data_IF_324311093566
#
_entry.id   IF_324311093566
#
_cell.length_a   1.000
_cell.length_b   1.000
_cell.length_c   1.000
_cell.angle_alpha   90.00
_cell.angle_beta   90.00
_cell.angle_gamma   90.00
#
_symmetry.space_group_name_H-M   'P 1'
#
loop_
_entity.id
_entity.type
_entity.pdbx_description
1 polymer ?
#
# COMPACT_ATOMS: atom_id res chain seq x y z
N UNK A 1 -26.82 5.04 27.96
CA UNK A 1 -26.33 5.71 26.38
C UNK A 1 -25.41 6.84 26.46
N UNK A 2 -24.04 6.32 25.66
CA UNK A 2 -23.05 7.43 25.46
C UNK A 2 -23.15 8.31 24.63
N UNK A 3 -22.83 9.33 25.55
CA UNK A 3 -23.44 10.80 24.13
C UNK A 3 -22.21 10.48 23.33
N UNK A 4 -22.15 10.63 22.26
CA UNK A 4 -21.44 10.79 20.95
C UNK A 4 -21.00 11.86 20.63
N UNK A 5 -19.81 11.75 21.03
CA UNK A 5 -18.83 12.88 20.84
C UNK A 5 -18.65 13.69 19.22
N UNK A 6 -19.45 15.01 19.09
CA UNK A 6 -19.86 15.39 17.71
C UNK A 6 -18.21 15.77 17.35
N UNK A 7 -17.40 16.11 18.34
CA UNK A 7 -16.08 16.33 17.68
C UNK A 7 -15.26 14.74 17.28
N UNK A 8 -15.60 13.62 17.47
CA UNK A 8 -15.07 12.13 17.49
C UNK A 8 -15.95 11.71 16.14
N UNK A 9 -16.99 12.03 16.16
CA UNK A 9 -17.75 12.13 14.62
C UNK A 9 -17.35 12.49 13.36
N UNK A 10 -16.98 14.24 13.61
CA UNK A 10 -16.27 14.73 13.18
C UNK A 10 -15.31 14.54 11.94
N UNK A 11 -14.73 13.86 13.17
CA UNK A 11 -12.88 13.58 12.90
C UNK A 11 -13.00 12.12 11.95
N UNK A 12 -14.40 10.73 12.14
CA UNK A 12 -14.56 10.00 11.91
C UNK A 12 -15.20 10.22 10.22
N UNK A 13 -15.77 10.78 10.31
CA UNK A 13 -16.21 11.86 8.80
C UNK A 13 -14.95 12.17 7.59
N UNK A 14 -14.28 13.15 8.57
CA UNK A 14 -12.91 13.28 7.33
C UNK A 14 -12.18 12.83 7.65
N UNK A 15 -11.98 11.27 8.13
CA UNK A 15 -11.13 10.09 8.04
C UNK A 15 -11.85 9.89 6.66
N UNK A 16 -13.34 8.96 7.05
CA UNK A 16 -13.95 8.52 6.05
C UNK A 16 -13.59 9.10 4.28
N UNK A 17 -13.99 10.28 3.87
CA UNK A 17 -14.01 11.46 3.30
C UNK A 17 -12.64 11.06 2.66
N UNK A 18 -11.85 10.92 3.37
CA UNK A 18 -9.51 11.23 3.09
C UNK A 18 -10.11 9.23 2.09
N UNK A 19 -10.28 8.20 2.93
CA UNK A 19 -10.14 7.25 2.59
C UNK A 19 -10.70 7.20 1.74
N UNK A 20 -11.93 7.46 1.54
CA UNK A 20 -13.26 7.05 0.10
C UNK A 20 -12.49 7.87 -0.90
N UNK A 21 -11.24 8.69 -1.03
CA UNK A 21 -11.15 9.49 -2.09
C UNK A 21 -9.70 8.96 -2.30
N UNK A 22 -9.12 8.10 -1.81
CA UNK A 22 -8.14 7.60 -1.89
C UNK A 22 -8.52 5.67 -2.42
N UNK A 23 -10.07 5.50 -2.53
CA UNK A 23 -10.15 3.89 -2.93
C UNK A 23 -10.73 2.90 -2.04
N UNK A 24 -10.48 3.52 -0.74
CA UNK A 24 -11.11 2.65 0.36
C UNK A 24 -12.00 1.98 0.22
N UNK A 25 -12.08 1.02 0.55
CA UNK A 25 -13.25 -0.36 0.68
C UNK A 25 -14.54 0.15 1.46
N UNK A 26 -15.53 -0.69 1.65
CA UNK A 26 -16.46 -0.20 2.97
C UNK A 26 -15.38 -0.78 4.12
N UNK A 27 -15.19 -2.16 3.80
CA UNK A 27 -14.64 -2.96 5.01
C UNK A 27 -13.35 -2.13 6.14
N UNK A 28 -12.32 -1.45 4.57
CA UNK A 28 -11.71 -0.84 5.84
C UNK A 28 -12.34 0.58 6.53
N UNK A 29 -13.37 1.25 5.24
CA UNK A 29 -14.16 2.22 6.46
C UNK A 29 -14.69 1.82 7.79
N UNK A 30 -15.37 0.06 7.96
CA UNK A 30 -16.00 0.39 9.04
C UNK A 30 -14.87 -0.81 10.16
N UNK A 31 -13.81 -0.51 9.68
CA UNK A 31 -12.49 -1.06 10.14
C UNK A 31 -11.93 0.59 10.90
N UNK A 32 -11.93 1.61 10.22
CA UNK A 32 -11.24 2.50 11.05
C UNK A 32 -12.24 3.57 11.10
N UNK A 33 -13.35 3.61 11.57
CA UNK A 33 -14.14 4.24 11.82
C UNK A 33 -15.09 4.30 12.83
N UNK A 34 -15.97 4.96 13.42
CA UNK A 34 -17.09 4.43 14.73
C UNK A 34 -18.43 4.60 13.27
N UNK A 35 -18.59 5.23 12.31
CA UNK A 35 -19.54 5.27 11.59
C UNK A 35 -20.40 4.24 10.95
N UNK A 36 -21.92 4.67 11.22
CA UNK A 36 -22.84 3.13 10.43
C UNK A 36 -22.53 3.00 9.11
N UNK A 37 -22.78 1.57 8.99
CA UNK A 37 -22.45 1.45 7.52
C UNK A 37 -23.34 2.28 6.68
N UNK A 38 -24.49 2.55 6.78
CA UNK A 38 -25.73 3.42 6.35
C UNK A 38 -24.77 4.58 5.32
N UNK A 39 -24.53 5.18 6.74
CA UNK A 39 -23.45 6.31 6.49
C UNK A 39 -22.42 6.42 6.14
N UNK A 40 -21.54 5.33 5.88
CA UNK A 40 -20.78 5.17 5.20
C UNK A 40 -21.11 4.78 3.54
N UNK A 41 -21.93 4.33 3.33
CA UNK A 41 -22.60 4.10 2.11
C UNK A 41 -23.23 5.29 1.32
N UNK A 42 -24.09 5.76 1.99
CA UNK A 42 -24.53 7.63 1.75
C UNK A 42 -23.14 8.66 1.14
N UNK A 43 -22.37 8.45 2.20
CA UNK A 43 -20.94 9.13 2.01
C UNK A 43 -20.22 8.89 0.76
N UNK A 44 -20.02 7.65 0.72
CA UNK A 44 -19.43 6.69 -0.40
C UNK A 44 -20.71 7.28 -1.72
N UNK A 45 -21.65 7.09 -2.08
CA UNK A 45 -22.24 7.90 -2.96
C UNK A 45 -21.99 8.95 -3.05
N UNK A 46 -22.09 10.09 -2.37
CA UNK A 46 -22.14 11.26 -2.50
C UNK A 46 -20.14 11.96 -2.77
N UNK A 47 -19.29 11.36 -2.35
CA UNK A 47 -17.90 11.60 -3.01
C UNK A 47 -17.89 11.12 -4.36
N UNK A 48 -18.49 9.77 -4.86
CA UNK A 48 -17.99 9.17 -5.91
C UNK A 48 -19.27 8.75 -6.78
N UNK A 49 -20.15 8.85 -6.69
CA UNK A 49 -21.86 9.33 -7.28
C UNK A 49 -21.88 7.66 -7.69
N UNK A 50 -20.87 6.76 -6.68
CA UNK A 50 -22.06 5.47 -7.25
C UNK A 50 -21.65 4.98 -5.96
N UNK A 51 -21.97 3.28 -5.48
CA UNK A 51 -21.71 2.49 -4.61
C UNK A 51 -20.45 2.16 -3.86
N UNK A 52 -20.26 1.94 -3.07
CA UNK A 52 -18.75 1.23 -2.84
C UNK A 52 -19.10 -0.45 -3.54
N UNK A 53 -17.71 -0.49 -4.02
CA UNK A 53 -17.68 -1.65 -4.51
C UNK A 53 -17.67 -2.87 -4.11
N UNK A 54 -18.40 -3.52 -4.49
CA UNK A 54 -18.96 -4.94 -4.08
C UNK A 54 -17.56 -6.01 -4.03
N UNK A 55 -17.16 -6.76 -2.91
CA UNK A 55 -16.55 -7.70 -2.72
C UNK A 55 -15.89 -8.02 -1.40
N UNK A 56 -15.34 -9.33 -1.12
CA UNK A 56 -14.22 -9.52 -0.02
C UNK A 56 -13.41 -8.65 -0.17
N UNK A 57 -12.77 -8.44 1.11
CA UNK A 57 -10.74 -7.95 1.77
C UNK A 57 -10.21 -9.22 0.93
N UNK A 58 -8.51 -8.71 0.51
CA UNK A 58 -7.48 -9.56 0.51
C UNK A 58 -7.77 -10.40 1.43
N UNK A 59 -7.58 -11.55 1.42
CA UNK A 59 -7.30 -12.18 2.30
C UNK A 59 -5.94 -13.41 1.79
N UNK A 60 -5.31 -13.42 0.81
CA UNK A 60 -3.94 -14.00 0.30
C UNK A 60 -2.60 -13.11 0.74
N UNK A 61 -1.79 -13.88 1.27
CA UNK A 61 -0.42 -13.34 0.89
C UNK A 61 0.10 -13.48 -0.28
N UNK A 62 0.41 -14.51 -0.97
CA UNK A 62 0.40 -14.49 -2.40
C UNK A 62 0.96 -13.34 -3.19
N UNK A 63 -0.92 -12.49 -2.89
CA UNK A 63 -0.25 -11.64 -4.35
C UNK A 63 0.82 -10.74 -3.84
N UNK A 64 1.08 -10.50 -2.98
CA UNK A 64 2.30 -9.72 -2.59
C UNK A 64 3.14 -10.22 -2.50
N UNK A 65 3.59 -11.46 -3.20
CA UNK A 65 5.09 -12.34 -3.45
C UNK A 65 4.71 -11.97 -5.11
N UNK A 66 4.07 -11.84 -6.22
CA UNK A 66 4.07 -11.79 -7.14
C UNK A 66 4.75 -10.08 -7.92
N UNK A 67 5.76 -10.56 -8.74
CA UNK A 67 6.95 -9.75 -9.17
C UNK A 67 6.80 -8.30 -8.73
N UNK A 68 5.74 -7.58 -9.48
CA UNK A 68 5.26 -6.24 -10.04
C UNK A 68 4.81 -6.04 -8.62
N UNK A 69 3.46 -6.42 -7.49
CA UNK A 69 2.57 -6.18 -6.53
C UNK A 69 3.91 -6.26 -5.59
N UNK A 70 4.82 -7.30 -5.19
CA UNK A 70 5.73 -7.32 -4.68
C UNK A 70 6.95 -5.93 -4.61
N UNK A 71 6.95 -5.50 -5.58
CA UNK A 71 8.03 -4.20 -5.11
C UNK A 71 7.27 -2.73 -4.94
N UNK A 72 6.20 -2.92 -5.33
CA UNK A 72 4.81 -1.41 -5.06
C UNK A 72 4.70 -1.87 -3.76
N UNK A 73 4.40 -2.89 -3.14
CA UNK A 73 4.23 -3.40 -1.55
C UNK A 73 5.47 -2.88 -0.60
N UNK A 74 6.75 -3.57 -1.38
CA UNK A 74 8.01 -3.09 -0.45
C UNK A 74 8.20 -1.41 -0.35
N UNK A 75 7.72 -0.92 -1.50
CA UNK A 75 7.70 0.66 -1.28
C UNK A 75 7.31 1.10 -0.38
N UNK A 76 5.82 0.94 -0.76
CA UNK A 76 4.99 1.37 0.10
C UNK A 76 4.89 1.25 1.99
N UNK A 77 5.53 -0.20 1.66
CA UNK A 77 5.68 -1.10 3.47
C UNK A 77 7.32 0.07 4.20
N UNK A 78 8.02 0.32 2.97
CA UNK A 78 9.43 1.26 3.75
C UNK A 78 8.56 2.30 4.12
N UNK A 79 8.21 3.17 3.06
CA UNK A 79 7.82 4.39 3.56
C UNK A 79 6.69 4.83 4.67
N UNK A 80 6.23 3.49 5.40
CA UNK A 80 5.23 3.51 6.27
C UNK A 80 6.04 3.07 6.75
N UNK A 81 6.99 2.35 7.45
CA UNK A 81 7.86 2.38 8.32
C UNK A 81 8.91 3.22 8.62
N UNK A 82 9.32 3.99 8.06
CA UNK A 82 9.84 5.63 7.94
C UNK A 82 8.89 6.41 8.87
N UNK A 83 7.90 6.73 8.38
CA UNK A 83 6.93 7.07 9.07
C UNK A 83 6.33 6.83 10.57
N UNK A 84 6.36 5.47 10.78
CA UNK A 84 6.46 5.63 12.37
C UNK A 84 7.40 5.28 13.04
N UNK A 85 9.00 5.58 12.77
CA UNK A 85 10.16 5.69 13.06
C UNK A 85 10.64 7.18 13.17
N UNK A 86 10.28 7.92 12.57
CA UNK A 86 10.13 9.41 12.75
C UNK A 86 9.27 10.21 13.45
N UNK A 87 8.48 9.47 14.08
CA UNK A 87 6.92 10.07 15.56
C UNK A 87 5.97 10.47 15.01
N UNK A 88 5.75 10.47 13.21
CA UNK A 88 5.08 11.74 13.18
C UNK A 88 3.83 10.98 13.10
N UNK A 89 3.35 9.81 12.81
CA UNK A 89 1.65 9.37 13.19
C UNK A 89 1.79 7.89 13.45
N UNK A 90 0.07 7.24 13.49
CA UNK A 90 0.33 5.90 14.18
C UNK A 90 -0.75 5.49 13.39
N UNK A 91 -1.16 4.39 13.68
CA UNK A 91 -2.75 3.97 12.78
C UNK A 91 -3.03 4.08 11.05
N UNK A 92 -3.79 4.40 11.02
CA UNK A 92 -4.42 5.02 9.43
C UNK A 92 -3.96 5.93 8.99
N UNK A 93 -3.56 7.30 10.34
CA UNK A 93 -2.63 8.04 9.39
C UNK A 93 -1.50 7.83 8.81
N UNK A 94 -0.99 7.12 9.56
CA UNK A 94 0.49 6.17 9.45
C UNK A 94 0.30 5.53 7.76
N UNK A 95 -0.67 4.94 7.30
CA UNK A 95 -0.99 4.52 6.47
C UNK A 95 -1.46 5.51 5.04
N UNK A 96 -2.29 6.48 5.48
CA UNK A 96 -2.59 7.41 4.62
C UNK A 96 -1.36 8.06 3.81
N UNK A 97 -0.69 8.36 4.87
CA UNK A 97 0.68 9.48 4.79
C UNK A 97 1.32 8.78 3.84
N UNK A 98 1.86 7.09 4.37
CA UNK A 98 2.38 6.34 3.23
C UNK A 98 2.28 6.34 2.11
N UNK A 99 0.60 5.89 2.21
CA UNK A 99 0.38 6.09 0.18
C UNK A 99 0.03 7.14 -0.52
N UNK A 100 -0.24 8.10 0.39
CA UNK A 100 -0.04 9.53 -0.74
C UNK A 100 1.82 9.25 -0.88
N UNK A 101 2.80 8.90 -0.11
CA UNK A 101 4.30 9.15 -0.66
C UNK A 101 4.10 8.31 -1.82
N UNK A 102 3.82 7.05 -1.32
CA UNK A 102 3.47 6.04 -2.37
C UNK A 102 3.03 6.46 -4.00
N UNK A 103 2.35 6.80 -3.54
CA UNK A 103 1.50 7.41 -5.41
C UNK A 103 2.11 8.43 -5.62
N UNK A 104 3.17 8.86 -5.37
CA UNK A 104 4.11 10.64 -5.51
C UNK A 104 4.97 9.54 -6.40
N UNK A 105 5.60 8.95 -5.70
CA UNK A 105 7.00 7.94 -6.27
C UNK A 105 6.23 7.45 -7.31
N UNK A 106 5.27 6.57 -7.20
CA UNK A 106 4.79 5.26 -8.34
C UNK A 106 3.45 6.23 -8.62
N UNK A 107 3.25 7.43 -9.30
CA UNK A 107 2.08 7.81 -10.22
C UNK A 107 1.17 6.42 -10.89
N UNK A 108 -0.14 6.55 -11.35
CA UNK A 108 -0.89 5.51 -11.83
C UNK A 108 -0.40 6.00 -12.89
N UNK A 109 -0.68 5.00 -14.30
CA UNK A 109 -0.92 5.28 -15.71
C UNK A 109 -1.96 6.13 -15.61
N UNK A 110 -2.50 7.14 -16.73
CA UNK A 110 -3.41 7.87 -17.15
C UNK A 110 -4.66 6.90 -16.90
N UNK A 111 -6.09 6.84 -16.61
CA UNK A 111 -7.25 6.24 -16.20
C UNK A 111 -7.07 4.96 -15.94
N UNK A 112 -5.69 4.43 -14.97
CA UNK A 112 -5.68 2.94 -14.31
C UNK A 112 -6.12 3.36 -13.17
N UNK A 113 -6.23 2.25 -12.31
CA UNK A 113 -6.18 2.09 -11.05
C UNK A 113 -4.71 1.96 -10.19
N UNK A 114 -3.82 2.53 -9.36
CA UNK A 114 -2.53 1.82 -8.98
C UNK A 114 -2.45 0.14 -8.65
N UNK A 115 -1.33 -0.35 -8.79
CA UNK A 115 -0.87 -1.39 -8.55
C UNK A 115 -1.63 -2.00 -7.30
N UNK A 116 -1.11 -1.06 -6.29
CA UNK A 116 -0.76 -1.29 -4.69
C UNK A 116 -2.17 -0.64 -4.67
N UNK A 117 -3.76 -0.75 -4.71
CA UNK A 117 -4.37 -0.17 -4.43
C UNK A 117 -4.11 -0.08 -2.71
N UNK A 118 -4.97 1.31 -1.95
CA UNK A 118 -4.95 1.28 -0.22
C UNK A 118 -5.58 0.42 0.04
N UNK A 119 -6.42 -0.10 -0.48
CA UNK A 119 -7.65 -1.33 0.63
C UNK A 119 -5.79 -2.63 0.75
N UNK A 120 -5.62 -2.83 -0.45
CA UNK A 120 -4.09 -3.89 -0.37
C UNK A 120 -3.01 -3.20 0.44
N UNK A 121 -2.50 -1.73 0.51
CA UNK A 121 -1.91 -1.88 1.46
C UNK A 121 -1.68 -1.47 2.43
N UNK A 122 -3.45 -1.48 3.10
CA UNK A 122 -3.62 -1.57 4.66
C UNK A 122 -4.05 -2.83 4.81
N UNK A 123 -4.68 -3.82 4.10
CA UNK A 123 -4.28 -5.30 4.64
C UNK A 123 -2.82 -5.66 4.87
N UNK A 124 -1.42 -5.42 3.59
CA UNK A 124 -0.49 -5.49 3.76
C UNK A 124 0.30 -5.38 5.27
N UNK A 125 -0.28 -4.31 5.56
CA UNK A 125 0.54 -3.61 6.70
C UNK A 125 -0.31 -4.66 8.35
N UNK A 126 -1.74 -5.20 7.76
CA UNK A 126 -2.07 -6.03 8.85
C UNK A 126 -1.66 -7.70 8.48
N UNK A 127 -1.17 -7.86 7.42
CA UNK A 127 -0.02 -9.38 7.49
C UNK A 127 0.73 -9.18 7.86
N UNK A 128 1.47 -8.10 8.14
CA UNK A 128 2.79 -8.08 8.97
C UNK A 128 2.73 -7.46 10.11
N UNK A 129 2.19 -6.69 10.70
CA UNK A 129 1.51 -7.13 12.37
C UNK A 129 1.18 -8.22 12.66
N UNK A 130 0.45 -9.04 11.95
CA UNK A 130 -0.22 -10.57 12.45
C UNK A 130 0.86 -11.41 12.06
N UNK A 131 2.54 -11.07 11.65
CA UNK A 131 3.56 -12.34 11.48
C UNK A 131 3.69 -12.92 10.25
N UNK A 132 2.60 -12.75 9.19
CA UNK A 132 1.94 -13.54 8.34
C UNK A 132 2.97 -13.34 6.98
N UNK A 133 3.26 -11.92 6.81
CA UNK A 133 4.50 -11.19 6.38
C UNK A 133 5.55 -10.94 6.86
N UNK A 134 6.87 -10.89 6.46
CA UNK A 134 7.81 -9.82 7.05
C UNK A 134 8.90 -9.11 6.01
N UNK A 135 9.87 -8.38 6.36
CA UNK A 135 11.27 -7.60 6.03
C UNK A 135 11.90 -7.90 5.81
N UNK A 136 12.08 -8.55 4.17
CA UNK A 136 13.79 -9.32 3.97
C UNK A 136 14.97 -8.33 3.56
N UNK A 137 15.57 -8.12 4.18
CA UNK A 137 17.11 -7.52 3.32
C UNK A 137 17.76 -8.30 2.34
N UNK A 138 18.21 -7.74 0.99
CA UNK A 138 18.10 -8.37 -0.08
C UNK A 138 19.71 -8.39 -0.24
N UNK A 139 20.46 -9.87 0.04
CA UNK A 139 22.00 -9.81 -0.25
C UNK A 139 22.61 -9.02 -1.19
N UNK A 140 22.04 -8.50 -2.21
CA UNK A 140 22.96 -8.00 -3.52
C UNK A 140 22.32 -6.49 -2.98
N UNK A 141 21.38 -5.66 -2.96
CA UNK A 141 21.21 -4.38 -2.98
C UNK A 141 21.08 -3.73 -1.67
N UNK A 142 21.17 -4.67 -0.58
CA UNK A 142 20.90 -4.17 0.50
C UNK A 142 19.08 -3.38 0.82
N UNK A 143 17.98 -3.76 -0.34
CA UNK A 143 17.03 -3.14 -0.02
C UNK A 143 15.75 -3.98 0.91
N UNK A 144 14.95 -3.63 1.07
CA UNK A 144 14.19 -4.52 2.26
C UNK A 144 12.54 -4.31 1.12
N UNK A 145 12.17 -5.98 0.84
CA UNK A 145 11.56 -5.93 0.40
C UNK A 145 10.45 -7.07 1.35
N UNK A 146 9.02 -7.43 1.04
CA UNK A 146 8.52 -7.68 1.55
C UNK A 146 8.63 -9.54 0.90
N UNK A 147 8.47 -10.21 1.79
CA UNK A 147 8.76 -11.70 2.08
C UNK A 147 7.59 -12.57 3.14
N UNK A 148 7.14 -13.86 2.63
CA UNK A 148 6.37 -14.34 3.86
C UNK A 148 7.52 -14.93 4.94
N UNK A 149 6.61 -14.72 5.79
CA UNK A 149 7.27 -15.19 7.49
C UNK A 149 8.38 -16.21 8.04
N UNK A 150 7.79 -16.98 7.07
CA UNK A 150 8.23 -18.36 7.02
C UNK A 150 9.34 -19.03 6.31
N UNK A 151 9.77 -18.33 5.07
CA UNK A 151 10.34 -18.36 3.86
C UNK A 151 12.21 -17.79 4.86
N UNK A 152 12.98 -18.78 4.80
CA UNK A 152 14.68 -19.04 5.73
C UNK A 152 15.30 -17.14 4.80
N UNK A 153 15.95 -16.56 5.60
CA UNK A 153 15.75 -14.71 4.81
C UNK A 153 17.21 -14.89 4.90
N UNK A 154 18.08 -16.23 5.06
CA UNK A 154 19.40 -16.02 5.02
C UNK A 154 19.64 -15.45 3.88
N UNK A 155 19.72 -15.89 2.81
CA UNK A 155 20.55 -15.60 1.32
C UNK A 155 19.30 -14.80 0.55
N UNK A 156 18.38 -13.90 0.57
CA UNK A 156 16.84 -13.74 0.06
C UNK A 156 17.57 -12.82 -0.96
N UNK A 157 17.36 -12.74 -2.36
CA UNK A 157 17.86 -11.97 -3.19
C UNK A 157 16.21 -11.51 -4.15
N UNK A 158 16.21 -10.17 -4.10
CA UNK A 158 14.96 -9.03 -4.36
C UNK A 158 14.98 -9.40 -5.67
N UNK A 159 13.52 -9.33 -6.43
CA UNK A 159 13.16 -9.78 -7.53
C UNK A 159 13.20 -8.15 -8.70
N UNK A 160 13.52 -7.38 -8.22
CA UNK A 160 14.98 -6.26 -8.69
C UNK A 160 16.22 -6.75 -9.48
N UNK A 161 16.74 -7.40 -8.47
CA UNK A 161 18.43 -7.66 -8.61
C UNK A 161 17.60 -9.27 -9.34
N UNK A 162 17.43 -10.05 -9.15
CA UNK A 162 16.94 -11.06 -9.74
C UNK A 162 15.54 -11.28 -10.65
N UNK A 163 15.46 -10.76 -11.79
CA UNK A 163 14.05 -10.47 -12.23
C UNK A 163 13.27 -11.87 -12.63
N UNK A 164 12.36 -12.56 -12.55
CA UNK A 164 11.72 -13.63 -13.08
C UNK A 164 11.82 -13.31 -14.59
N UNK A 165 11.67 -15.00 -15.07
CA UNK A 165 12.22 -15.05 -16.78
C UNK A 165 10.95 -14.10 -17.60
N UNK A 166 9.76 -14.09 -17.28
CA UNK A 166 8.80 -13.24 -17.40
C UNK A 166 8.26 -12.03 -17.55
N UNK A 167 8.89 -11.26 -16.49
CA UNK A 167 9.63 -9.93 -16.52
C UNK A 167 9.98 -9.56 -17.40
N UNK A 168 11.55 -10.12 -18.17
CA UNK A 168 12.22 -9.86 -18.89
C UNK A 168 11.24 -9.60 -20.12
N UNK A 169 10.70 -10.52 -20.63
CA UNK A 169 9.83 -10.78 -21.66
C UNK A 169 8.87 -9.38 -21.95
N UNK A 170 8.17 -8.89 -20.96
CA UNK A 170 7.18 -7.89 -20.78
C UNK A 170 8.08 -6.45 -21.03
N UNK A 171 9.28 -6.71 -20.72
CA UNK A 171 10.31 -5.59 -21.05
C UNK A 171 11.16 -5.45 -22.35
N UNK A 172 11.37 -6.53 -23.26
CA UNK A 172 11.49 -6.46 -24.44
C UNK A 172 10.09 -5.92 -25.41
N UNK A 173 9.22 -5.97 -24.86
CA UNK A 173 8.12 -4.95 -25.76
C UNK A 173 7.21 -3.92 -25.12
N UNK A 174 7.86 -2.97 -24.27
CA UNK A 174 7.51 -1.62 -24.05
C UNK A 174 9.10 -0.94 -24.30
N UNK A 175 9.86 -1.21 -24.73
CA UNK A 175 11.09 -0.38 -25.14
C UNK A 175 11.20 0.91 -25.23
N UNK A 176 11.86 1.22 -24.30
CA UNK A 176 13.11 2.36 -24.07
C UNK A 176 13.68 2.04 -22.85
N UNK A 177 14.90 1.08 -22.87
CA UNK A 177 15.60 0.59 -21.54
C UNK A 177 15.95 1.98 -20.44
N UNK A 178 16.42 2.78 -21.57
CA UNK A 178 17.28 4.16 -20.66
C UNK A 178 16.00 5.35 -19.52
N UNK A 179 14.73 5.28 -19.86
CA UNK A 179 13.97 5.84 -19.01
C UNK A 179 13.65 5.44 -17.67
N UNK A 180 13.74 4.04 -17.51
CA UNK A 180 12.89 3.34 -16.42
C UNK A 180 14.13 2.74 -15.65
N UNK A 181 15.40 2.98 -16.16
CA UNK A 181 16.12 2.53 -14.98
C UNK A 181 16.62 4.14 -14.08
N UNK A 182 16.79 4.88 -14.59
CA UNK A 182 17.35 6.43 -13.87
C UNK A 182 16.12 6.54 -12.72
N UNK A 183 14.73 6.51 -13.24
CA UNK A 183 13.65 7.10 -12.44
C UNK A 183 13.77 6.20 -11.27
N UNK A 184 14.01 4.80 -11.36
CA UNK A 184 14.06 3.95 -10.44
C UNK A 184 15.24 4.13 -9.30
N UNK A 185 16.62 4.19 -10.06
CA UNK A 185 17.76 4.44 -8.91
C UNK A 185 17.82 5.53 -8.42
N UNK A 186 17.40 6.58 -8.93
CA UNK A 186 16.98 7.89 -8.21
C UNK A 186 16.30 8.28 -6.83
N UNK A 187 15.60 7.28 -7.03
CA UNK A 187 14.42 7.74 -6.13
C UNK A 187 15.16 6.35 -4.85
N UNK A 188 16.12 5.39 -4.84
CA UNK A 188 16.37 4.68 -3.89
C UNK A 188 17.73 5.37 -3.17
N UNK A 189 18.93 6.28 -4.06
CA UNK A 189 19.96 7.07 -3.48
C UNK A 189 19.52 8.20 -2.31
N UNK A 190 18.32 8.83 -2.19
CA UNK A 190 17.69 9.97 -1.46
C UNK A 190 17.11 9.15 -0.35
N UNK A 191 16.80 8.08 0.43
CA UNK A 191 16.80 7.27 1.29
C UNK A 191 18.01 6.37 2.33
N UNK A 192 19.09 6.80 1.72
CA UNK A 192 20.27 5.79 1.79
C UNK A 192 21.08 7.06 2.74
N UNK A 193 20.56 8.06 3.00
CA UNK A 193 21.24 9.19 4.07
C UNK A 193 20.77 9.44 5.26
#
# INVERSE_FOLDING_TARGET
MSEKSIVREAKDIRLAMELITLGARLQMLESETQLSRGRLIKLYKELRGSPPPKGMLPFSTDWFMTWEQNIHSSMFYNAYRFLLKSGGSVGVEAVVKAYRLYLEQCPPVKDQEPILALTRAWTLVRFVESGMLQLSVCTKCNGSFITHAHQPASNYVCSLCQPPSRAIKKRKLSANPAEINLQLLDGLEQFAM
#
